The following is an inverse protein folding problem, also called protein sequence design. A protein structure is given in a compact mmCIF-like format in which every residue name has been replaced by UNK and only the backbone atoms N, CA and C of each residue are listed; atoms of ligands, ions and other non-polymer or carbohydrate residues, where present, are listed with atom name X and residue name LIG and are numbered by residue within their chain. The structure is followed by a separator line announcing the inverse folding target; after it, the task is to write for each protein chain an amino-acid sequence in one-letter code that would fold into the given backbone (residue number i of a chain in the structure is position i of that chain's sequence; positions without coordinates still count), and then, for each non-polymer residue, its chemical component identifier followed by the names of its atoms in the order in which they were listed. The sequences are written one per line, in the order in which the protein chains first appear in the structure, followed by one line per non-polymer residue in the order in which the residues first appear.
data_IF_675182460213
#
_entry.id   IF_675182460213
#
_cell.length_a   1.000
_cell.length_b   1.000
_cell.length_c   1.000
_cell.angle_alpha   90.00
_cell.angle_beta   90.00
_cell.angle_gamma   90.00
#
_symmetry.space_group_name_H-M   'P 1'
#
loop_
_entity.id
_entity.type
_entity.pdbx_description
1 polymer ?
#
# COMPACT_ATOMS: atom_id res chain seq x y z
N UNK A 1 4.68 21.70 -10.99
CA UNK A 1 3.25 22.26 -9.90
C UNK A 1 3.47 23.55 -8.89
N UNK A 2 3.31 24.24 -8.73
CA UNK A 2 3.52 25.18 -7.68
C UNK A 2 2.49 24.46 -5.97
N UNK A 3 2.97 25.17 -5.22
CA UNK A 3 2.28 24.78 -3.39
C UNK A 3 0.43 25.01 -3.78
N UNK A 4 0.26 26.17 -4.25
CA UNK A 4 -0.91 26.31 -3.85
C UNK A 4 -2.19 25.39 -5.02
N UNK A 5 -1.44 24.83 -5.90
CA UNK A 5 -2.47 24.10 -6.31
C UNK A 5 -1.95 21.99 -5.81
N UNK A 6 -1.50 22.21 -5.24
CA UNK A 6 -0.74 20.84 -4.57
C UNK A 6 -1.95 20.96 -3.58
N UNK A 7 -1.75 21.93 -2.28
CA UNK A 7 -3.06 21.95 -1.60
C UNK A 7 -4.25 22.04 -1.91
N UNK A 8 -5.01 22.56 -2.80
CA UNK A 8 -6.32 22.39 -3.69
C UNK A 8 -6.34 21.32 -3.88
N UNK A 9 -5.84 20.32 -4.43
CA UNK A 9 -5.77 18.75 -4.70
C UNK A 9 -6.22 18.08 -3.86
N UNK A 10 -5.23 17.91 -2.76
CA UNK A 10 -5.23 17.36 -1.27
C UNK A 10 -6.59 17.68 -0.48
N UNK A 11 -7.36 18.93 -0.52
CA UNK A 11 -8.72 19.58 -0.08
C UNK A 11 -9.48 18.76 -0.66
N UNK A 12 -9.69 18.47 -1.81
CA UNK A 12 -10.77 18.11 -2.71
C UNK A 12 -10.82 16.24 -2.50
N UNK A 13 -9.23 15.94 -2.68
CA UNK A 13 -9.19 14.59 -2.72
C UNK A 13 -9.88 14.06 -1.02
N UNK A 14 -9.68 14.80 -0.22
CA UNK A 14 -9.94 14.64 0.90
C UNK A 14 -11.68 15.08 1.43
N UNK A 15 -12.11 15.82 0.75
CA UNK A 15 -13.33 16.31 0.62
C UNK A 15 -14.38 15.12 0.03
N UNK A 16 -13.98 14.63 -1.38
CA UNK A 16 -14.70 13.73 -1.55
C UNK A 16 -14.17 12.07 -1.25
N UNK A 17 -13.45 11.94 0.02
CA UNK A 17 -13.04 10.73 0.68
C UNK A 17 -12.18 11.28 2.18
N UNK A 18 -13.19 11.66 3.11
CA UNK A 18 -12.34 12.01 3.90
C UNK A 18 -11.32 10.95 5.20
N UNK A 19 -11.98 9.82 4.96
CA UNK A 19 -11.29 8.50 5.58
C UNK A 19 -11.25 7.40 4.80
N UNK A 20 -9.86 7.59 3.96
CA UNK A 20 -9.54 6.51 2.86
C UNK A 20 -8.83 5.56 3.61
N UNK A 21 -9.10 4.18 2.93
CA UNK A 21 -8.68 2.76 3.62
C UNK A 21 -8.01 2.06 2.67
N UNK A 22 -7.12 0.90 3.55
CA UNK A 22 -6.77 0.41 2.42
C UNK A 22 -8.07 -1.03 1.76
N UNK A 23 -8.04 -1.36 0.79
CA UNK A 23 -8.94 -2.47 0.39
C UNK A 23 -8.50 -3.92 0.86
N UNK A 24 -7.09 -4.32 1.65
CA UNK A 24 -7.46 -5.06 2.18
C UNK A 24 -8.00 -5.42 3.82
N UNK A 25 -8.29 -6.41 4.01
CA UNK A 25 -8.93 -7.22 5.25
C UNK A 25 -7.61 -7.63 6.08
N UNK A 26 -8.04 -6.38 7.26
CA UNK A 26 -7.23 -7.17 8.51
C UNK A 26 -8.00 -6.53 9.41
N UNK A 27 -7.13 -6.95 11.29
CA UNK A 27 -7.62 -6.44 12.33
C UNK A 27 -6.48 -5.93 13.67
N UNK A 28 -5.64 -6.50 12.99
CA UNK A 28 -4.62 -6.17 13.83
C UNK A 28 -3.27 -5.65 12.74
N UNK A 29 -2.01 -5.18 13.46
CA UNK A 29 -0.86 -4.67 12.87
C UNK A 29 -0.37 -6.14 12.12
N UNK A 30 -0.18 -6.89 12.62
CA UNK A 30 0.48 -8.16 12.25
C UNK A 30 -0.57 -9.01 11.11
N UNK A 31 -1.65 -8.92 10.56
CA UNK A 31 -2.39 -9.57 9.78
C UNK A 31 -2.51 -8.71 8.41
N UNK A 32 -2.12 -7.14 8.92
CA UNK A 32 -2.05 -6.43 7.69
C UNK A 32 -0.09 -6.67 7.20
N UNK A 33 -0.16 -6.68 8.06
CA UNK A 33 2.00 -6.89 7.26
C UNK A 33 1.73 -8.57 6.73
N UNK A 34 1.04 -9.20 6.94
CA UNK A 34 0.48 -10.56 6.59
C UNK A 34 -0.11 -10.86 4.86
N UNK A 35 -1.25 -9.36 4.96
CA UNK A 35 -1.73 -9.20 3.96
C UNK A 35 -1.37 -8.37 2.71
N UNK A 36 -0.08 -7.48 3.50
CA UNK A 36 0.54 -6.44 2.30
C UNK A 36 1.22 -7.95 1.60
N UNK A 37 2.33 -8.31 2.37
CA UNK A 37 3.59 -9.35 2.16
C UNK A 37 2.70 -10.10 1.00
N UNK A 38 1.45 -11.13 1.43
CA UNK A 38 0.47 -12.02 0.77
C UNK A 38 0.17 -10.70 -1.04
N UNK A 39 0.03 -9.57 -0.82
CA UNK A 39 -0.52 -8.80 -2.25
C UNK A 39 0.48 -8.24 -3.27
N UNK A 40 1.90 -8.73 -2.80
CA UNK A 40 2.99 -8.23 -3.93
C UNK A 40 2.48 -9.37 -5.21
N UNK A 41 2.52 -8.71 -6.16
CA UNK A 41 1.88 -9.41 -7.69
C UNK A 41 0.62 -10.17 -7.76
N UNK A 42 -0.44 -9.83 -6.67
CA UNK A 42 -1.15 -10.87 -6.47
C UNK A 42 -2.70 -9.35 -6.56
N UNK A 43 -4.08 -9.83 -6.55
CA UNK A 43 -5.00 -8.71 -6.25
C UNK A 43 -5.37 -8.83 -4.20
N UNK A 44 -6.04 -7.78 -4.52
CA UNK A 44 -6.69 -7.77 -3.37
C UNK A 44 -7.62 -8.42 -2.94
N UNK A 45 -8.55 -8.90 -3.60
CA UNK A 45 -9.42 -9.86 -4.02
C UNK A 45 -9.04 -10.87 -3.76
N UNK A 46 -8.42 -11.41 -4.27
CA UNK A 46 -7.92 -12.95 -3.74
C UNK A 46 -6.99 -13.27 -2.82
N UNK A 47 -5.98 -11.92 -1.93
CA UNK A 47 -5.46 -12.22 -0.89
C UNK A 47 -6.93 -11.83 0.60
N UNK A 48 -7.78 -11.01 -0.11
CA UNK A 48 -8.72 -11.16 1.01
C UNK A 48 -9.34 -13.01 1.68
N UNK A 49 -9.85 -13.33 0.04
CA UNK A 49 -10.24 -14.59 -0.03
C UNK A 49 -9.29 -15.46 0.58
N UNK A 50 -7.75 -15.49 0.78
CA UNK A 50 -7.33 -16.81 1.24
C UNK A 50 -7.19 -15.66 2.96
N UNK A 51 -6.99 -14.84 3.35
CA UNK A 51 -6.93 -14.63 4.52
C UNK A 51 -8.55 -14.64 5.31
N UNK A 52 -9.48 -14.32 4.69
CA UNK A 52 -10.59 -14.50 5.29
C UNK A 52 -10.53 -16.26 6.19
N UNK A 53 -10.13 -17.02 5.04
CA UNK A 53 -9.97 -18.26 5.78
C UNK A 53 -8.90 -18.74 6.80
N UNK A 54 -7.64 -17.78 6.64
CA UNK A 54 -6.41 -18.15 7.43
C UNK A 54 -6.35 -17.18 9.22
N UNK A 55 -6.99 -15.91 9.01
CA UNK A 55 -7.25 -15.26 10.04
C UNK A 55 -7.90 -16.10 11.31
N UNK A 56 -9.04 -16.92 11.12
CA UNK A 56 -9.80 -16.98 12.14
C UNK A 56 -9.13 -18.07 12.81
N UNK A 57 -8.16 -18.99 12.14
CA UNK A 57 -7.29 -20.19 12.16
C UNK A 57 -5.77 -19.55 13.11
N UNK A 58 -5.28 -18.79 12.40
CA UNK A 58 -4.10 -18.40 12.87
C UNK A 58 -3.76 -17.06 12.68
N UNK A 59 -4.27 -15.95 13.22
CA UNK A 59 -3.72 -14.62 13.31
C UNK A 59 -2.98 -13.91 14.11
N UNK A 60 -2.21 -14.83 14.30
CA UNK A 60 -0.09 -13.99 15.23
C UNK A 60 0.86 -15.07 14.74
N UNK A 61 2.31 -14.53 15.10
CA UNK A 61 3.29 -14.96 14.54
C UNK A 61 3.59 -16.29 14.93
N UNK A 62 2.96 -16.71 16.14
CA UNK A 62 2.73 -18.23 16.94
C UNK A 62 2.31 -18.79 16.02
N UNK A 63 0.81 -18.66 15.71
CA UNK A 63 0.00 -19.83 15.29
C UNK A 63 0.22 -19.70 14.10
N UNK A 64 0.77 -18.65 12.99
CA UNK A 64 1.14 -18.76 11.56
C UNK A 64 2.46 -19.91 11.45
N UNK A 65 3.54 -19.65 12.93
CA UNK A 65 4.75 -20.36 12.42
C UNK A 65 4.56 -21.78 13.18
N UNK A 66 3.22 -22.37 13.58
CA UNK A 66 2.97 -23.58 14.11
C UNK A 66 2.35 -24.26 12.94
N UNK A 67 1.69 -23.71 11.61
CA UNK A 67 1.18 -24.16 10.99
C UNK A 67 2.45 -24.74 10.13
N UNK A 68 3.49 -23.91 9.99
CA UNK A 68 4.72 -24.23 9.18
C UNK A 68 4.61 -24.29 7.14
N UNK A 69 5.35 -24.48 6.54
CA UNK A 69 5.12 -24.12 5.12
C UNK A 69 4.13 -24.29 4.84
N UNK A 70 3.78 -25.68 4.66
CA UNK A 70 2.86 -26.44 4.12
C UNK A 70 1.54 -26.35 4.50
N UNK A 71 1.49 -26.12 5.83
CA UNK A 71 0.06 -25.97 6.40
C UNK A 71 -0.25 -24.32 5.92
N UNK A 72 0.37 -23.58 5.56
CA UNK A 72 0.42 -22.58 5.33
C UNK A 72 -0.39 -21.77 3.77
N UNK A 73 0.14 -22.86 3.23
CA UNK A 73 0.52 -22.75 1.65
C UNK A 73 -0.84 -23.42 1.45
N UNK A 74 -1.70 -24.17 2.15
CA UNK A 74 -3.24 -24.66 1.79
C UNK A 74 -4.13 -22.95 2.36
N UNK A 75 -3.78 -22.69 2.77
CA UNK A 75 -4.16 -20.99 2.53
C UNK A 75 -4.47 -20.03 1.52
N UNK A 76 -3.17 -20.60 0.98
CA UNK A 76 -2.63 -19.05 0.34
C UNK A 76 -2.49 -19.36 -1.10
N UNK A 77 -2.41 -21.02 -1.33
CA UNK A 77 -2.46 -21.58 -2.81
C UNK A 77 -2.98 -21.07 -4.15
N UNK A 78 -3.99 -20.45 -3.86
CA UNK A 78 -4.46 -19.88 -5.15
C UNK A 78 -4.27 -18.29 -4.86
N UNK A 79 -2.81 -17.68 -4.70
CA UNK A 79 -1.86 -16.57 -4.57
C UNK A 79 -0.94 -16.85 -5.68
N UNK A 80 -0.98 -16.18 -6.59
CA UNK A 80 0.31 -16.38 -7.86
C UNK A 80 2.17 -16.33 -6.14
N UNK A 81 2.78 -17.06 -6.69
CA UNK A 81 4.03 -17.01 -6.30
C UNK A 81 3.92 -17.57 -5.00
N UNK A 82 2.86 -18.45 -4.32
CA UNK A 82 1.99 -18.81 -2.82
C UNK A 82 3.68 -19.66 -2.53
N UNK A 83 3.94 -20.23 -3.16
CA UNK A 83 5.44 -21.33 -2.07
C UNK A 83 6.61 -20.51 -1.66
N UNK A 84 6.73 -19.30 -2.39
CA UNK A 84 7.77 -18.56 -2.06
C UNK A 84 7.50 -17.45 -1.01
N UNK A 85 5.98 -16.94 -0.74
CA UNK A 85 5.35 -16.12 0.39
C UNK A 85 5.14 -17.11 1.45
N UNK A 86 5.14 -18.39 1.14
CA UNK A 86 4.02 -19.41 2.46
C UNK A 86 6.16 -19.72 2.86
N UNK A 87 6.80 -19.57 2.74
CA UNK A 87 8.47 -19.59 3.41
C UNK A 87 8.87 -18.30 3.87
N UNK A 88 8.65 -17.26 2.99
CA UNK A 88 8.50 -15.89 3.58
C UNK A 88 7.82 -15.29 4.87
N UNK A 89 6.78 -16.27 4.70
CA UNK A 89 6.03 -15.22 5.82
C UNK A 89 6.45 -16.19 7.19
N UNK A 90 6.54 -17.19 7.12
CA UNK A 90 7.41 -18.92 8.25
C UNK A 90 8.36 -17.78 8.76
N UNK A 91 9.11 -17.57 8.30
CA UNK A 91 10.33 -16.83 8.10
C UNK A 91 10.41 -15.91 9.24
N UNK A 92 9.49 -14.81 8.26
CA UNK A 92 9.46 -13.59 9.23
C UNK A 92 8.35 -13.78 10.46
N UNK A 93 7.91 -14.88 10.68
CA UNK A 93 7.29 -14.80 12.10
C UNK A 93 8.18 -15.52 13.22
N UNK A 94 8.82 -16.52 12.58
CA UNK A 94 10.49 -16.93 13.17
C UNK A 94 10.91 -15.40 13.81
N UNK A 95 11.31 -14.55 12.82
CA UNK A 95 12.07 -13.79 13.09
C UNK A 95 11.04 -12.74 14.10
N UNK A 96 9.97 -12.32 13.52
CA UNK A 96 8.71 -11.65 15.02
C UNK A 96 9.25 -11.96 16.09
N UNK A 97 9.22 -13.60 16.71
CA UNK A 97 9.16 -14.31 18.07
C UNK A 97 10.65 -13.95 18.50
N UNK A 98 11.23 -14.23 17.60
CA UNK A 98 12.68 -14.24 17.92
C UNK A 98 13.16 -12.74 18.72
N UNK A 99 12.93 -11.80 17.85
CA UNK A 99 13.68 -10.33 18.28
C UNK A 99 12.59 -9.61 18.08
N UNK A 100 11.15 -9.63 18.19
CA UNK A 100 10.17 -9.02 18.15
C UNK A 100 9.26 -9.25 19.26
N UNK A 101 9.77 -10.36 20.03
CA UNK A 101 8.57 -10.73 21.12
C UNK A 101 7.05 -10.92 20.61
N UNK A 102 7.10 -11.75 19.22
CA UNK A 102 5.85 -11.82 18.24
C UNK A 102 5.73 -10.46 18.06
N UNK A 103 5.37 -9.30 18.00
CA UNK A 103 5.35 -7.79 17.83
C UNK A 103 5.64 -7.51 16.43
N UNK A 104 4.55 -6.51 15.69
CA UNK A 104 5.63 -5.37 14.55
C UNK A 104 6.21 -4.43 14.68
N UNK A 105 7.27 -4.97 14.43
CA UNK A 105 7.94 -3.22 14.66
C UNK A 105 7.62 -1.97 14.04
N UNK A 106 8.16 -1.09 14.30
CA UNK A 106 7.16 0.18 14.15
C UNK A 106 8.91 1.04 13.23
N UNK A 107 9.31 0.53 13.07
CA UNK A 107 10.25 0.81 12.08
C UNK A 107 11.22 0.26 10.65
N UNK A 108 11.04 1.17 9.82
CA UNK A 108 11.20 0.45 7.93
C UNK A 108 12.26 -0.14 8.22
N UNK A 109 13.50 -0.26 8.92
CA UNK A 109 14.94 -0.72 8.82
C UNK A 109 14.34 -2.27 9.64
N UNK A 110 13.77 -2.12 10.48
CA UNK A 110 13.60 -3.85 11.30
C UNK A 110 12.31 -4.31 10.27
N UNK A 111 11.57 -3.58 9.63
CA UNK A 111 10.15 -4.18 8.63
C UNK A 111 11.10 -5.16 7.95
N UNK A 112 11.75 -4.02 6.99
CA UNK A 112 13.11 -4.32 5.79
C UNK A 112 14.09 -5.59 5.84
N UNK A 113 13.98 -5.98 7.08
CA UNK A 113 15.06 -6.79 7.91
C UNK A 113 14.28 -8.42 7.98
N UNK A 114 12.68 -7.90 7.68
CA UNK A 114 11.71 -9.62 7.70
C UNK A 114 11.70 -10.07 6.30
N UNK A 115 11.86 -11.31 6.17
CA UNK A 115 11.75 -12.16 4.85
C UNK A 115 10.41 -11.49 3.83
N UNK A 116 10.27 -11.40 2.64
CA UNK A 116 9.53 -10.73 1.91
C UNK A 116 9.15 -9.39 1.68
N UNK A 117 9.63 -8.48 3.14
CA UNK A 117 9.58 -7.32 2.96
C UNK A 117 9.70 -6.39 2.71
N UNK A 118 9.94 -5.72 1.54
CA UNK A 118 10.60 -4.48 0.95
C UNK A 118 9.85 -3.08 1.69
N UNK A 119 10.97 -2.13 0.63
CA UNK A 119 10.65 -1.03 1.41
C UNK A 119 8.88 -0.23 1.32
N UNK A 120 8.18 -0.67 -0.35
CA UNK A 120 7.28 -0.42 -0.04
C UNK A 120 6.15 -1.26 0.94
N UNK A 121 6.22 -2.57 1.12
CA UNK A 121 5.47 -3.00 2.42
C UNK A 121 5.89 -2.42 3.28
N UNK A 122 7.25 -2.21 3.97
CA UNK A 122 7.27 -1.26 4.82
C UNK A 122 6.70 -0.40 4.82
N UNK A 123 6.56 0.11 4.36
CA UNK A 123 6.02 1.92 4.22
C UNK A 123 4.58 1.88 4.34
N UNK A 124 3.91 0.67 4.13
CA UNK A 124 2.33 0.88 3.96
C UNK A 124 2.03 0.01 5.12
N UNK A 125 2.91 -0.76 5.97
CA UNK A 125 2.68 -1.19 7.44
C UNK A 125 2.58 0.13 8.48
N UNK A 126 3.92 0.84 8.10
CA UNK A 126 4.11 1.86 9.00
C UNK A 126 2.96 2.57 8.78
N UNK A 127 2.04 3.53 7.59
CA UNK A 127 1.45 4.28 7.14
C UNK A 127 0.05 3.74 8.11
N UNK A 128 -0.39 2.49 7.25
CA UNK A 128 -1.72 2.16 7.96
C UNK A 128 -2.09 1.76 9.46
N UNK A 129 -1.10 0.63 9.70
CA UNK A 129 -1.53 0.24 10.92
C UNK A 129 -0.70 0.83 12.54
N UNK A 130 0.55 1.76 12.11
CA UNK A 130 1.20 2.46 12.76
C UNK A 130 0.76 4.10 12.64
N UNK A 131 0.32 4.70 11.77
CA UNK A 131 -0.13 6.09 11.45
C UNK A 131 1.05 7.35 11.52
N UNK A 132 2.18 6.52 11.07
CA UNK A 132 3.47 6.84 10.42
C UNK A 132 3.48 7.74 9.10
N UNK A 133 3.61 8.87 8.84
CA UNK A 133 3.35 9.47 7.27
C UNK A 133 4.69 9.39 6.20
N UNK A 134 4.49 7.91 5.81
CA UNK A 134 5.24 7.08 5.06
C UNK A 134 4.41 7.17 3.59
N UNK A 135 5.35 7.05 2.57
CA UNK A 135 4.29 7.23 1.13
C UNK A 135 5.06 5.39 0.58
N UNK A 136 4.69 4.62 0.55
CA UNK A 136 4.79 3.14 -0.34
C UNK A 136 4.03 3.65 -1.79
N UNK A 137 5.12 4.09 -2.87
CA UNK A 137 5.13 4.85 -4.29
C UNK A 137 4.92 3.10 -4.73
N UNK A 138 3.73 3.02 -5.24
CA UNK A 138 3.55 1.56 -6.59
C UNK A 138 3.38 2.45 -7.85
N UNK A 139 3.30 1.67 -8.40
CA UNK A 139 2.70 1.58 -10.38
C UNK A 139 1.68 2.94 -10.49
N UNK A 140 0.60 2.80 -9.29
CA UNK A 140 -0.28 3.73 -9.45
C UNK A 140 0.11 5.23 -8.64
N UNK A 141 0.45 4.91 -7.62
CA UNK A 141 1.46 6.61 -7.33
C UNK A 141 2.12 6.86 -8.07
N UNK A 142 3.29 6.19 -8.83
CA UNK A 142 4.11 6.96 -9.54
C UNK A 142 3.57 7.22 -11.23
N UNK A 143 2.66 6.78 -11.21
CA UNK A 143 1.73 7.42 -12.65
C UNK A 143 0.88 8.47 -11.89
N UNK A 144 0.20 8.57 -11.14
CA UNK A 144 -0.69 9.81 -10.64
C UNK A 144 0.17 10.77 -10.40
N UNK A 145 1.35 10.74 -9.67
CA UNK A 145 2.15 11.53 -9.24
C UNK A 145 3.13 12.51 -10.61
N UNK A 146 3.29 11.99 -11.45
CA UNK A 146 4.11 12.12 -12.58
C UNK A 146 2.70 12.74 -13.87
N UNK A 147 1.53 12.17 -13.96
CA UNK A 147 0.35 12.67 -14.57
C UNK A 147 -0.13 14.20 -14.29
N UNK A 148 -0.26 14.09 -12.87
CA UNK A 148 -0.46 15.52 -12.57
C UNK A 148 0.62 16.32 -12.08
N UNK A 149 1.67 16.02 -12.28
CA UNK A 149 2.80 16.96 -11.69
C UNK A 149 2.73 17.19 -10.06
N UNK A 150 2.00 16.60 -9.53
CA UNK A 150 2.13 16.30 -7.95
C UNK A 150 3.51 16.11 -7.39
N UNK A 151 4.44 15.12 -7.79
CA UNK A 151 5.68 14.63 -7.09
C UNK A 151 6.70 13.95 -8.69
N UNK A 152 6.38 14.83 -9.71
CA UNK A 152 6.69 14.12 -10.71
C UNK A 152 8.69 13.65 -10.70
N UNK A 153 8.83 12.27 -11.22
CA UNK A 153 10.60 11.99 -10.80
C UNK A 153 10.21 10.82 -11.60
N UNK A 154 11.52 10.24 -12.06
CA UNK A 154 11.92 8.99 -13.02
C UNK A 154 11.92 7.81 -12.19
N UNK A 155 12.38 7.60 -10.91
CA UNK A 155 12.30 6.37 -9.95
C UNK A 155 11.19 6.88 -9.00
N UNK A 156 10.66 5.35 -8.52
CA UNK A 156 10.25 5.27 -7.29
C UNK A 156 10.71 6.23 -6.09
N UNK A 157 11.93 6.16 -5.52
CA UNK A 157 12.64 6.94 -4.62
C UNK A 157 12.47 8.53 -4.98
N UNK A 158 12.62 8.68 -5.81
CA UNK A 158 12.32 10.09 -5.94
C UNK A 158 11.02 11.01 -5.95
N UNK A 159 9.88 9.72 -6.57
CA UNK A 159 8.82 10.02 -6.28
C UNK A 159 8.05 10.15 -4.85
N UNK A 160 8.72 9.05 -4.17
CA UNK A 160 8.65 8.73 -2.52
C UNK A 160 8.86 9.97 -1.90
N UNK A 161 10.58 10.97 -2.34
CA UNK A 161 10.97 11.63 -1.53
C UNK A 161 10.43 13.15 -1.78
N UNK A 162 9.83 13.22 -2.84
CA UNK A 162 9.41 14.72 -3.60
C UNK A 162 8.01 14.79 -3.09
N UNK A 163 6.77 13.08 -3.14
CA UNK A 163 5.72 13.13 -2.27
C UNK A 163 5.84 13.61 -0.62
N UNK A 164 7.09 13.11 0.16
CA UNK A 164 7.21 13.42 1.47
C UNK A 164 7.55 14.78 1.78
N UNK A 165 8.26 15.72 0.63
CA UNK A 165 8.35 17.19 0.70
C UNK A 165 7.44 17.91 0.29
N UNK A 166 6.66 17.71 -0.73
CA UNK A 166 5.44 18.26 -1.24
C UNK A 166 4.07 18.15 -1.12
N UNK A 167 4.13 16.93 -0.17
CA UNK A 167 2.37 17.15 -0.13
C UNK A 167 2.12 17.75 1.65
N UNK A 168 1.12 18.64 1.47
CA UNK A 168 0.79 19.48 2.76
C UNK A 168 0.73 18.90 4.02
N UNK A 169 1.33 18.83 5.08
CA UNK A 169 1.24 18.31 6.62
C UNK A 169 0.00 18.16 6.83
N UNK A 170 -0.64 18.51 6.99
CA UNK A 170 -2.41 17.94 7.19
C UNK A 170 -2.98 16.63 6.28
N UNK A 171 -2.77 16.97 5.41
CA UNK A 171 -2.81 15.68 4.33
C UNK A 171 -1.85 14.60 4.40
N UNK A 172 -0.28 14.65 5.12
CA UNK A 172 0.60 13.37 4.28
C UNK A 172 -0.06 12.19 4.78
N UNK A 173 -0.55 12.16 6.14
CA UNK A 173 -0.80 10.91 6.24
C UNK A 173 -1.74 9.86 5.83
N UNK A 174 -2.37 10.72 4.98
CA UNK A 174 -3.71 9.86 4.41
C UNK A 174 -3.42 9.97 2.65
N UNK A 175 -2.51 10.84 1.90
CA UNK A 175 -1.87 11.22 1.34
C UNK A 175 -1.78 9.56 0.27
N UNK A 176 -1.06 8.54 1.04
CA UNK A 176 -0.92 7.55 0.52
C UNK A 176 -2.26 6.84 0.05
N UNK A 177 -3.36 6.82 0.92
CA UNK A 177 -4.70 6.02 0.28
C UNK A 177 -5.16 7.01 -0.98
N UNK A 178 -5.11 8.07 -1.24
CA UNK A 178 -5.88 8.82 -2.21
C UNK A 178 -5.06 8.64 -3.05
N UNK A 179 -4.04 9.00 -3.31
CA UNK A 179 -3.27 8.54 -4.47
C UNK A 179 -3.09 7.32 -4.69
N UNK A 180 -2.97 6.13 -4.55
CA UNK A 180 -3.61 4.63 -4.71
C UNK A 180 -4.98 4.40 -4.87
N UNK A 181 -6.24 5.07 -4.35
CA UNK A 181 -7.33 4.74 -5.37
C UNK A 181 -7.73 6.12 -5.94
N UNK A 182 -7.47 6.82 -6.41
CA UNK A 182 -6.88 7.93 -7.66
C UNK A 182 -6.67 7.15 -8.57
N UNK A 183 -5.27 6.73 -8.43
CA UNK A 183 -4.70 5.67 -9.90
C UNK A 183 -5.68 4.56 -10.20
N UNK A 184 -5.86 3.75 -8.82
CA UNK A 184 -6.85 2.85 -9.67
C UNK A 184 -8.32 3.14 -10.10
N UNK A 185 -8.66 4.10 -9.97
CA UNK A 185 -10.69 4.26 -10.14
C UNK A 185 -10.71 5.52 -11.63
N UNK A 186 -9.62 6.63 -11.42
CA UNK A 186 -9.56 7.93 -12.08
C UNK A 186 -8.74 7.50 -13.09
N UNK A 187 -7.75 7.77 -12.61
CA UNK A 187 -6.24 8.09 -13.28
C UNK A 187 -5.84 6.69 -13.60
N UNK A 188 -6.68 5.83 -14.43
CA UNK A 188 -6.25 4.36 -14.80
C UNK A 188 -5.17 4.86 -15.83
N UNK A 189 -4.50 3.88 -16.05
CA UNK A 189 -3.12 3.26 -17.22
C UNK A 189 -3.41 3.98 -19.05
N UNK A 190 -4.33 2.81 -19.09
CA UNK A 190 -4.64 3.36 -20.43
C UNK A 190 -5.68 4.04 -20.84
N UNK A 191 -6.90 4.02 -19.64
CA UNK A 191 -8.24 5.34 -19.72
C UNK A 191 -8.36 5.60 -19.18
N UNK A 192 -7.61 6.90 -18.62
CA UNK A 192 -7.96 7.65 -17.56
C UNK A 192 -9.50 8.36 -17.77
N UNK A 193 -10.05 8.68 -16.77
CA UNK A 193 -11.16 9.29 -16.52
C UNK A 193 -11.34 10.60 -16.40
N UNK A 194 -10.54 11.39 -17.02
CA UNK A 194 -10.10 12.72 -16.78
C UNK A 194 -11.07 13.69 -16.63
N UNK A 195 -12.67 13.21 -17.53
CA UNK A 195 -13.83 14.34 -17.58
C UNK A 195 -14.44 14.54 -16.72
N UNK A 196 -14.12 12.71 -15.35
CA UNK A 196 -15.06 13.60 -14.23
C UNK A 196 -13.99 13.48 -13.19
N UNK A 197 -12.93 13.48 -13.69
CA UNK A 197 -12.11 13.60 -12.22
C UNK A 197 -12.00 15.26 -11.74
N UNK A 198 -12.35 14.87 -10.42
CA UNK A 198 -12.37 16.03 -9.44
C UNK A 198 -11.06 17.46 -8.96
N UNK A 199 -9.84 16.62 -10.01
CA UNK A 199 -8.87 17.96 -10.07
C UNK A 199 -8.15 17.95 -11.38
N UNK A 200 -9.23 17.77 -12.58
CA UNK A 200 -8.49 17.76 -13.85
C UNK A 200 -8.65 18.86 -13.96
N UNK A 201 -8.71 20.68 -13.51
CA UNK A 201 -8.67 21.77 -14.05
C UNK A 201 -7.19 21.89 -13.17
N UNK A 202 -6.62 21.24 -12.24
CA UNK A 202 -5.30 21.50 -11.96
C UNK A 202 -3.81 20.32 -12.05
N UNK A 203 -4.27 19.17 -13.03
CA UNK A 203 -3.67 18.60 -13.47
C UNK A 203 -2.92 19.05 -14.70
N UNK A 204 -1.56 18.47 -14.87
CA UNK A 204 -0.74 19.09 -15.64
C UNK A 204 -0.23 17.71 -16.92
N UNK A 205 -1.00 17.42 -16.90
CA UNK A 205 -1.55 15.41 -17.74
C UNK A 205 -1.67 16.95 -18.85
N UNK A 206 -1.48 16.50 -20.25
CA UNK A 206 -1.20 17.26 -21.88
C UNK A 206 -2.59 16.10 -22.47
N UNK A 207 -2.28 15.01 -22.10
CA UNK A 207 -3.08 14.15 -22.94
C UNK A 207 -4.45 13.50 -22.50
N UNK A 208 -5.61 14.51 -21.83
CA UNK A 208 -6.69 14.22 -21.02
C UNK A 208 -7.71 13.94 -22.48
N UNK A 209 -8.90 12.72 -21.32
CA UNK A 209 -9.40 11.83 -22.04
C UNK A 209 -10.43 12.84 -22.04
N UNK A 210 -11.82 12.34 -22.60
CA UNK A 210 -13.08 12.57 -22.42
C UNK A 210 -13.42 11.45 -22.01
N UNK A 211 -14.84 11.57 -20.93
CA UNK A 211 -15.45 10.52 -20.52
C UNK A 211 -16.57 10.04 -21.67
N UNK A 212 -15.96 9.69 -23.05
CA UNK A 212 -17.26 8.94 -23.80
C UNK A 212 -17.24 7.23 -23.37
#
# INVERSE_FOLDING_TARGET
MNAAKRLEIFRRLHEDNPDPKTELGYTTPFELLVAVTLSAQSTDVGVNKATARLFPVANTPHAIYALGVEGLSEYIKTIGLYNSKARNVIEACRLLIERHGGEVPQSREALEALPGVGRKTANVVLNTAFRQPTMAVDTHIFRVSNRTGIAPGKTVLEVEKKLLKFVPKDYLLDAHHWLILHGRYVCQARKPRCGSCRIEDLCEFKQKTSDD
#
